data_IF_797873123924
#
_entry.id   IF_797873123924
#
_cell.length_a   1.000
_cell.length_b   1.000
_cell.length_c   1.000
_cell.angle_alpha   90.00
_cell.angle_beta   90.00
_cell.angle_gamma   90.00
#
_symmetry.space_group_name_H-M   'P 1'
#
loop_
_entity.id
_entity.type
_entity.pdbx_description
1 polymer ?
#
# COMPACT_ATOMS: atom_id res chain seq x y z
N UNK A 1 -16.58 -12.47 28.99
CA UNK A 1 -15.92 -11.37 28.41
C UNK A 1 -16.62 -10.64 27.50
N UNK A 2 -17.62 -9.21 28.19
CA UNK A 2 -18.06 -8.23 27.93
C UNK A 2 -17.43 -7.69 26.27
N UNK A 3 -18.09 -8.52 25.95
CA UNK A 3 -17.79 -7.78 24.16
C UNK A 3 -19.00 -6.49 23.99
N UNK A 4 -18.40 -5.66 24.17
CA UNK A 4 -18.73 -4.17 23.68
C UNK A 4 -19.13 -4.52 22.19
N UNK A 5 -20.86 -4.20 21.97
CA UNK A 5 -21.30 -4.69 19.99
C UNK A 5 -20.94 -3.34 19.12
N UNK A 6 -20.07 -3.97 18.70
CA UNK A 6 -20.01 -2.70 17.35
C UNK A 6 -21.47 -2.31 17.24
N UNK A 7 -20.64 -0.20 17.16
CA UNK A 7 -21.84 0.52 16.63
C UNK A 7 -22.40 0.08 15.25
N UNK A 8 -23.59 0.50 14.81
CA UNK A 8 -24.04 0.83 12.98
C UNK A 8 -23.40 1.18 12.52
N UNK A 9 -22.56 2.45 12.97
CA UNK A 9 -21.34 3.04 12.71
C UNK A 9 -20.15 2.24 12.06
N UNK A 10 -19.86 1.56 13.13
CA UNK A 10 -18.62 0.76 13.24
C UNK A 10 -18.83 -0.03 12.26
N UNK A 11 -20.15 -0.78 12.36
CA UNK A 11 -20.38 -1.90 11.19
C UNK A 11 -20.13 -1.52 9.81
N UNK A 12 -20.74 -0.58 9.73
CA UNK A 12 -20.50 0.15 8.15
C UNK A 12 -19.36 0.14 7.70
N UNK A 13 -18.68 0.91 8.85
CA UNK A 13 -17.11 1.25 8.26
C UNK A 13 -16.24 -0.49 8.41
N UNK A 14 -16.54 -1.14 8.63
CA UNK A 14 -15.50 -2.58 8.82
C UNK A 14 -16.40 -3.03 7.43
N UNK A 15 -17.55 -2.95 7.18
CA UNK A 15 -17.33 -3.28 5.89
C UNK A 15 -17.20 -2.62 4.56
N UNK A 16 -17.31 -1.29 4.52
CA UNK A 16 -16.56 -0.56 3.72
C UNK A 16 -15.02 -0.88 3.85
N UNK A 17 -14.37 -1.07 4.69
CA UNK A 17 -13.02 -1.56 5.04
C UNK A 17 -12.87 -2.97 4.18
N UNK A 18 -13.57 -3.80 4.32
CA UNK A 18 -13.33 -4.86 3.99
C UNK A 18 -13.55 -5.16 2.25
N UNK A 19 -14.59 -4.36 1.96
CA UNK A 19 -15.07 -4.59 0.72
C UNK A 19 -13.73 -3.68 0.32
N UNK A 20 -13.21 -2.44 0.41
CA UNK A 20 -11.74 -1.68 -0.23
C UNK A 20 -10.14 -2.57 -0.25
N UNK A 21 -10.43 -3.12 0.93
CA UNK A 21 -9.35 -4.31 1.14
C UNK A 21 -9.42 -6.08 0.67
N UNK A 22 -10.83 -6.56 0.24
CA UNK A 22 -10.91 -7.22 -0.83
C UNK A 22 -10.96 -7.17 -2.01
N UNK A 23 -10.91 -5.74 -2.65
CA UNK A 23 -11.41 -5.69 -3.71
C UNK A 23 -10.31 -6.22 -5.11
N UNK A 24 -10.54 -6.13 -6.22
CA UNK A 24 -9.75 -6.75 -7.36
C UNK A 24 -8.44 -6.00 -7.26
N UNK A 25 -7.70 -6.50 -7.63
CA UNK A 25 -5.99 -6.28 -7.19
C UNK A 25 -6.12 -5.38 -8.81
N UNK A 26 -4.91 -4.60 -9.17
CA UNK A 26 -4.42 -3.35 -9.39
C UNK A 26 -3.95 -4.06 -10.78
N UNK A 27 -3.45 -5.39 -11.44
CA UNK A 27 -3.54 -5.77 -12.49
C UNK A 27 -5.20 -6.19 -13.20
N UNK A 28 -5.95 -6.64 -12.03
CA UNK A 28 -7.43 -6.53 -12.92
C UNK A 28 -8.05 -5.54 -12.77
N UNK A 29 -8.05 -4.23 -12.07
CA UNK A 29 -8.39 -3.10 -13.02
C UNK A 29 -7.87 -2.45 -14.35
N UNK A 30 -6.32 -2.12 -14.29
CA UNK A 30 -5.17 -2.35 -15.22
C UNK A 30 -5.71 -2.73 -16.76
N UNK A 31 -6.05 -4.34 -16.50
CA UNK A 31 -6.81 -5.11 -17.46
C UNK A 31 -7.89 -5.24 -17.79
N UNK A 32 -8.97 -4.18 -16.88
CA UNK A 32 -10.10 -3.63 -17.84
C UNK A 32 -10.37 -2.23 -17.99
N UNK A 33 -9.53 -1.83 -17.84
CA UNK A 33 -8.99 -0.26 -18.53
C UNK A 33 -8.52 -0.46 -20.02
N UNK A 34 -7.70 -1.83 -20.22
CA UNK A 34 -6.95 -1.68 -20.89
C UNK A 34 -7.58 -2.97 -22.02
N UNK A 35 -7.99 -3.76 -21.87
CA UNK A 35 -8.48 -5.31 -22.79
C UNK A 35 -8.00 -5.80 -22.82
N UNK A 36 -6.55 -6.10 -22.69
CA UNK A 36 -5.40 -7.12 -22.36
C UNK A 36 -5.29 -7.47 -21.03
N UNK A 37 -5.22 -8.81 -20.57
CA UNK A 37 -4.66 -9.05 -19.42
C UNK A 37 -3.01 -8.80 -19.41
N UNK A 38 -3.14 -8.23 -18.08
CA UNK A 38 -1.67 -7.42 -17.97
C UNK A 38 -0.59 -8.70 -17.58
N UNK A 39 -0.72 -10.03 -17.63
CA UNK A 39 -0.40 -11.66 -17.10
C UNK A 39 0.49 -12.19 -18.48
N UNK A 40 -0.22 -11.33 -19.92
CA UNK A 40 0.19 -11.61 -20.80
C UNK A 40 1.53 -10.59 -21.92
N UNK A 41 1.56 -9.22 -21.17
CA UNK A 41 2.55 -8.65 -20.73
C UNK A 41 3.58 -8.71 -20.42
N UNK A 42 3.66 -9.28 -18.94
CA UNK A 42 4.24 -9.59 -17.90
C UNK A 42 5.61 -11.01 -18.46
N UNK A 43 4.39 -12.06 -19.36
CA UNK A 43 5.35 -13.06 -20.00
C UNK A 43 5.95 -12.82 -20.66
N UNK A 44 5.94 -11.22 -21.49
CA UNK A 44 7.33 -11.08 -22.35
C UNK A 44 7.64 -10.00 -22.10
N UNK A 45 8.19 -9.40 -21.05
CA UNK A 45 9.04 -8.69 -20.32
C UNK A 45 10.43 -9.31 -20.38
N UNK A 46 11.78 -8.35 -21.27
CA UNK A 46 13.15 -8.82 -21.06
C UNK A 46 13.42 -9.41 -19.95
N UNK A 47 14.21 -10.53 -19.63
CA UNK A 47 14.47 -10.90 -18.79
C UNK A 47 15.46 -9.84 -17.69
N UNK A 48 15.99 -10.07 -16.62
CA UNK A 48 16.33 -9.18 -15.21
C UNK A 48 15.37 -8.30 -15.28
N UNK A 49 14.41 -7.45 -15.85
CA UNK A 49 13.75 -6.34 -15.32
C UNK A 49 12.86 -6.28 -14.14
N UNK A 50 12.62 -7.87 -13.92
CA UNK A 50 11.80 -7.91 -12.35
C UNK A 50 13.09 -7.46 -10.83
N UNK A 51 14.16 -8.07 -11.50
CA UNK A 51 15.26 -7.75 -10.36
C UNK A 51 15.44 -6.33 -10.35
N UNK A 52 15.81 -5.41 -11.26
CA UNK A 52 15.91 -4.40 -11.94
C UNK A 52 14.74 -3.08 -10.87
N UNK A 53 13.61 -3.59 -11.08
CA UNK A 53 12.71 -2.72 -10.89
C UNK A 53 12.62 -3.44 -9.11
N UNK A 54 12.78 -4.10 -8.69
CA UNK A 54 12.62 -4.17 -7.53
C UNK A 54 13.99 -3.70 -6.47
N UNK A 55 14.89 -3.15 -7.58
CA UNK A 55 15.66 -2.60 -6.69
C UNK A 55 15.69 -0.88 -6.60
N UNK A 56 14.83 -0.80 -7.91
CA UNK A 56 14.22 0.81 -7.62
C UNK A 56 13.47 0.92 -6.77
N UNK A 57 12.69 -0.03 -6.59
CA UNK A 57 11.21 -0.19 -5.36
C UNK A 57 11.84 0.12 -4.09
N UNK A 58 12.76 -0.58 -3.80
CA UNK A 58 13.44 -0.53 -2.67
C UNK A 58 13.87 0.95 -2.51
N UNK A 59 14.71 1.70 -3.42
CA UNK A 59 14.99 2.49 -3.03
C UNK A 59 13.99 3.86 -3.18
N UNK A 60 12.88 3.49 -3.88
CA UNK A 60 11.88 4.94 -3.48
C UNK A 60 11.29 4.47 -2.19
N UNK A 61 11.12 3.07 -2.19
CA UNK A 61 10.45 3.47 -0.63
C UNK A 61 10.79 3.67 0.30
N UNK A 62 12.24 3.80 0.68
CA UNK A 62 13.07 3.97 1.45
C UNK A 62 12.96 5.55 1.79
N UNK A 63 13.13 6.14 0.37
CA UNK A 63 13.26 7.56 0.05
C UNK A 63 12.01 8.32 0.28
N UNK A 64 10.89 7.90 -0.19
CA UNK A 64 9.47 7.91 0.30
C UNK A 64 9.20 8.13 2.06
N UNK A 65 9.57 6.78 2.46
CA UNK A 65 9.39 7.38 4.37
C UNK A 65 10.27 8.28 4.12
N UNK A 66 11.40 8.44 4.24
CA UNK A 66 12.59 9.52 4.86
C UNK A 66 11.64 10.68 4.65
N UNK A 67 11.11 11.33 3.19
CA UNK A 67 10.74 12.41 2.54
C UNK A 67 9.62 12.59 3.22
N UNK A 68 8.13 11.94 3.08
CA UNK A 68 7.00 11.62 3.79
C UNK A 68 6.87 11.79 5.00
N UNK A 69 7.08 10.97 6.28
CA UNK A 69 7.19 10.68 7.38
C UNK A 69 7.58 11.37 8.29
N UNK A 70 8.79 12.25 8.26
CA UNK A 70 9.70 12.79 8.85
C UNK A 70 9.43 14.03 7.93
N UNK A 71 8.93 14.83 7.69
CA UNK A 71 9.00 15.80 6.53
C UNK A 71 7.11 16.58 7.26
N UNK A 72 6.55 15.69 7.31
CA UNK A 72 5.21 15.79 7.19
C UNK A 72 4.66 16.39 8.50
N UNK A 73 4.26 17.96 8.85
CA UNK A 73 3.60 18.23 10.67
C UNK A 73 2.23 17.44 11.10
N UNK A 74 2.11 16.98 12.00
CA UNK A 74 1.46 16.18 13.09
C UNK A 74 0.04 16.48 13.22
N UNK A 75 -0.59 17.65 12.45
CA UNK A 75 -1.81 18.50 12.94
C UNK A 75 -2.85 17.53 12.09
N UNK A 76 -3.69 17.10 13.27
CA UNK A 76 -5.05 16.66 12.40
C UNK A 76 -5.57 17.78 11.82
N UNK A 77 -5.92 16.96 10.55
CA UNK A 77 -6.63 18.02 9.58
C UNK A 77 -8.27 16.70 9.41
N UNK A 78 -9.49 18.03 9.05
CA UNK A 78 -10.67 17.28 9.07
C UNK A 78 -11.14 16.43 7.42
N UNK A 79 -10.63 16.45 6.49
CA UNK A 79 -10.66 16.08 5.94
C UNK A 79 -9.22 16.01 4.70
N UNK A 80 -8.84 14.31 4.24
CA UNK A 80 -7.64 14.09 3.87
C UNK A 80 -7.27 14.97 2.58
N UNK A 81 -6.57 15.06 1.77
CA UNK A 81 -6.58 16.20 0.58
C UNK A 81 -6.14 15.51 -0.38
N UNK A 82 -7.12 14.38 -0.42
CA UNK A 82 -7.25 13.21 -1.61
C UNK A 82 -6.67 13.75 -3.44
N UNK A 83 -7.29 14.92 -3.19
CA UNK A 83 -7.32 15.61 -4.42
C UNK A 83 -6.34 15.92 -4.99
N UNK A 84 -5.55 16.75 -4.23
CA UNK A 84 -3.99 17.59 -4.60
C UNK A 84 -2.96 16.35 -4.65
N UNK A 85 -3.60 15.59 -4.22
CA UNK A 85 -2.23 13.85 -4.26
C UNK A 85 -2.57 13.31 -5.66
N UNK A 86 -3.60 12.89 -5.80
CA UNK A 86 -4.12 12.85 -7.06
C UNK A 86 -3.81 13.62 -8.45
N UNK A 87 -3.78 15.16 -8.46
CA UNK A 87 -3.40 15.93 -9.34
C UNK A 87 -1.64 15.71 -9.34
N UNK A 88 -0.74 15.64 -8.02
CA UNK A 88 0.49 15.55 -8.05
C UNK A 88 1.08 14.29 -8.79
N UNK A 89 0.36 13.20 -8.71
CA UNK A 89 0.80 11.83 -8.81
C UNK A 89 0.43 12.03 -10.81
N UNK A 90 -0.89 12.62 -11.01
CA UNK A 90 -1.29 12.36 -12.58
C UNK A 90 -0.27 13.17 -12.96
N UNK A 91 0.20 14.43 -12.72
CA UNK A 91 1.41 15.45 -12.96
C UNK A 91 2.75 14.59 -13.69
N UNK A 92 2.95 13.98 -12.37
CA UNK A 92 4.77 12.75 -12.53
C UNK A 92 4.14 11.99 -13.96
N UNK A 93 3.27 11.26 -14.28
CA UNK A 93 2.52 10.78 -15.06
C UNK A 93 3.14 10.57 -16.22
N UNK A 94 3.39 12.12 -16.98
CA UNK A 94 3.70 12.35 -18.23
C UNK A 94 5.16 12.61 -18.77
N UNK A 95 6.07 12.18 -17.78
CA UNK A 95 7.70 12.14 -17.90
C UNK A 95 8.82 10.86 -17.92
N UNK A 96 7.53 9.64 -16.85
CA UNK A 96 8.30 8.91 -17.11
C UNK A 96 8.02 7.25 -17.67
N UNK A 97 6.80 7.69 -18.56
CA UNK A 97 5.92 6.34 -19.12
C UNK A 97 6.49 6.28 -20.71
N UNK A 98 6.99 6.56 -21.61
CA UNK A 98 8.01 6.95 -22.53
C UNK A 98 9.44 6.36 -22.57
N UNK A 99 9.85 6.31 -21.15
CA UNK A 99 11.30 6.17 -21.53
C UNK A 99 12.16 5.04 -20.23
N UNK A 100 10.78 3.98 -20.94
CA UNK A 100 10.92 2.92 -19.55
C UNK A 100 11.92 2.54 -18.77
N UNK A 101 12.73 1.67 -18.17
CA UNK A 101 13.68 2.04 -17.24
C UNK A 101 13.95 2.69 -16.61
N UNK A 102 15.20 3.85 -17.39
CA UNK A 102 15.22 4.99 -16.36
C UNK A 102 14.47 5.83 -16.46
N UNK A 103 13.10 6.23 -16.76
CA UNK A 103 12.12 6.62 -17.04
C UNK A 103 11.40 6.13 -15.71
N UNK A 104 11.23 4.69 -15.09
CA UNK A 104 10.77 4.56 -14.04
C UNK A 104 11.83 4.97 -12.79
N UNK A 105 12.84 4.99 -13.04
CA UNK A 105 14.10 5.59 -11.45
C UNK A 105 13.90 7.11 -11.00
N UNK A 106 13.52 7.45 -12.24
CA UNK A 106 12.80 9.32 -11.39
C UNK A 106 11.34 9.16 -10.95
N UNK A 107 10.58 8.45 -12.17
CA UNK A 107 9.44 9.05 -11.61
C UNK A 107 8.79 7.94 -10.32
N UNK A 108 9.36 6.76 -10.04
CA UNK A 108 8.93 6.27 -8.84
C UNK A 108 9.40 6.40 -7.53
N UNK A 109 10.54 7.17 -7.18
CA UNK A 109 10.47 8.07 -6.22
C UNK A 109 9.78 9.04 -5.65
N UNK A 110 9.59 9.58 -6.49
CA UNK A 110 8.36 11.18 -6.93
C UNK A 110 6.89 10.42 -6.16
N UNK A 111 6.70 9.49 -7.38
CA UNK A 111 5.05 9.35 -7.38
C UNK A 111 4.67 8.56 -6.12
N UNK A 112 5.71 7.44 -5.05
CA UNK A 112 5.42 6.84 -4.00
C UNK A 112 5.85 7.74 -2.87
N UNK A 113 6.94 9.09 -3.40
CA UNK A 113 6.47 9.77 -2.06
C UNK A 113 5.56 10.76 -1.94
N UNK A 114 4.77 11.11 -3.53
CA UNK A 114 3.20 11.88 -2.95
C UNK A 114 1.99 10.33 -2.59
N UNK A 115 2.30 9.01 -2.68
CA UNK A 115 1.90 8.46 -2.03
C UNK A 115 1.57 8.03 -0.88
N UNK A 116 2.75 7.90 -0.38
CA UNK A 116 3.21 8.00 0.87
C UNK A 116 2.71 9.28 1.95
N UNK A 117 3.30 10.06 1.32
CA UNK A 117 1.69 11.63 1.96
C UNK A 117 0.25 11.21 1.71
N UNK A 118 -0.02 10.98 0.78
CA UNK A 118 -1.55 10.72 0.60
C UNK A 118 -2.07 9.26 1.90
N UNK A 119 -1.33 8.45 2.09
CA UNK A 119 -1.44 7.43 3.39
C UNK A 119 -1.67 8.00 4.78
N UNK A 120 -0.33 8.67 4.68
CA UNK A 120 -0.33 9.63 6.00
C UNK A 120 -1.74 10.47 6.33
N UNK A 121 -1.81 11.35 4.97
CA UNK A 121 -3.11 12.26 5.15
C UNK A 121 -4.38 11.26 5.52
N UNK A 122 -4.28 10.30 4.94
CA UNK A 122 -5.45 9.48 5.18
C UNK A 122 -5.51 8.57 6.99
N UNK A 123 -4.65 8.46 7.30
CA UNK A 123 -4.08 7.93 8.47
C UNK A 123 -4.26 8.75 9.46
N UNK A 124 -4.27 10.15 9.22
CA UNK A 124 -4.42 11.31 10.39
C UNK A 124 -5.91 11.67 10.05
N UNK A 125 -6.68 11.53 9.03
CA UNK A 125 -8.20 11.56 8.62
C UNK A 125 -8.83 10.39 9.80
N UNK A 126 -8.12 8.95 10.11
CA UNK A 126 -9.15 7.93 10.80
C UNK A 126 -8.39 8.13 12.31
N UNK A 127 -7.64 9.15 12.60
CA UNK A 127 -7.05 9.35 13.77
C UNK A 127 -5.77 9.03 14.25
N UNK A 128 -5.61 8.43 13.65
CA UNK A 128 -3.59 8.43 13.58
C UNK A 128 -2.79 9.32 14.06
N UNK A 129 -1.90 9.08 14.67
CA UNK A 129 -0.80 10.63 14.65
C UNK A 129 0.37 9.86 14.27
N UNK A 130 1.11 10.57 13.20
CA UNK A 130 2.58 10.04 12.58
C UNK A 130 3.52 10.75 13.76
N UNK A 131 3.49 11.32 14.68
CA UNK A 131 4.14 11.31 16.16
C UNK A 131 4.90 9.84 16.58
N UNK A 132 3.68 9.32 16.34
CA UNK A 132 4.08 7.66 16.98
C UNK A 132 4.55 6.71 15.53
N UNK A 133 5.54 5.96 16.25
CA UNK A 133 6.72 5.19 15.13
C UNK A 133 5.48 4.08 14.46
N UNK A 134 4.59 3.54 15.18
CA UNK A 134 3.32 2.20 14.87
C UNK A 134 2.73 2.75 13.38
N UNK A 135 2.18 4.27 13.67
CA UNK A 135 1.75 4.59 12.10
C UNK A 135 2.47 4.97 11.16
N UNK A 136 3.67 5.34 11.62
CA UNK A 136 4.79 5.64 10.52
C UNK A 136 5.14 4.24 9.57
N UNK A 137 4.67 3.27 10.43
CA UNK A 137 5.33 1.55 9.97
C UNK A 137 4.06 1.55 8.90
N UNK A 138 2.93 1.65 9.99
CA UNK A 138 1.31 1.42 9.17
C UNK A 138 1.58 2.17 7.48
N UNK A 139 1.78 3.30 7.70
CA UNK A 139 1.99 3.90 6.12
C UNK A 139 2.63 3.22 5.34
N UNK A 140 3.38 2.35 5.91
CA UNK A 140 4.99 1.47 4.89
C UNK A 140 3.67 0.24 4.52
N UNK A 141 3.35 -0.74 5.36
CA UNK A 141 2.81 -1.68 5.75
C UNK A 141 1.57 -1.17 4.04
N UNK A 142 1.01 -0.45 3.90
CA UNK A 142 -0.44 -0.65 3.22
C UNK A 142 0.63 -0.59 1.54
N UNK A 143 1.66 -0.14 1.23
CA UNK A 143 2.24 -0.46 0.15
C UNK A 143 2.80 -1.95 -0.32
N UNK A 144 2.72 -2.89 1.30
CA UNK A 144 2.35 -4.36 0.85
C UNK A 144 1.15 -5.07 0.64
N UNK A 145 0.02 -4.30 0.90
CA UNK A 145 -1.36 -5.02 1.19
C UNK A 145 -1.96 -5.00 0.32
N UNK A 146 -1.61 -4.41 -1.11
CA UNK A 146 -2.06 -4.15 -2.53
C UNK A 146 -1.47 -5.46 -3.66
N UNK A 147 -0.53 -6.21 -3.44
CA UNK A 147 0.57 -7.27 -3.75
C UNK A 147 -0.52 -8.76 -3.73
N UNK A 148 -1.04 -8.85 -5.14
CA UNK A 148 -1.63 -10.56 -5.40
C UNK A 148 -0.42 -10.65 -6.11
N UNK A 149 -0.13 -11.99 -4.92
CA UNK A 149 0.69 -12.86 -6.45
C UNK A 149 0.23 -13.70 -6.95
N UNK A 150 0.42 -13.95 -8.61
CA UNK A 150 -0.10 -14.85 -9.68
C UNK A 150 0.29 -16.32 -9.33
N UNK A 151 0.88 -16.53 -8.15
CA UNK A 151 1.07 -18.20 -8.12
C UNK A 151 0.28 -18.68 -6.51
N UNK A 152 -0.60 -17.92 -6.01
CA UNK A 152 -1.57 -18.63 -5.17
C UNK A 152 -2.83 -18.47 -5.88
N UNK A 153 -3.60 -19.57 -5.78
CA UNK A 153 -5.27 -19.97 -6.35
C UNK A 153 -5.79 -19.61 -4.69
N UNK A 154 -6.57 -17.88 -4.69
CA UNK A 154 -7.94 -17.58 -3.88
C UNK A 154 -7.86 -17.72 -2.93
N UNK A 155 -6.66 -17.85 -2.00
CA UNK A 155 -7.08 -18.22 -0.50
C UNK A 155 -6.11 -17.83 0.04
N UNK A 156 -4.63 -17.25 -0.11
CA UNK A 156 -3.66 -17.29 1.06
C UNK A 156 -3.34 -15.61 0.39
N UNK A 157 -4.07 -14.80 -0.40
CA UNK A 157 -3.73 -13.33 -0.15
C UNK A 157 -4.45 -12.22 0.17
N UNK A 158 -5.46 -13.14 1.44
CA UNK A 158 -5.81 -11.97 2.24
C UNK A 158 -5.54 -10.71 2.95
N UNK A 159 -6.17 -9.98 2.91
CA UNK A 159 -5.55 -8.66 4.41
C UNK A 159 -5.25 -8.68 5.08
N UNK A 160 -5.89 -10.16 6.38
CA UNK A 160 -5.14 -10.63 7.00
C UNK A 160 -3.84 -11.65 7.11
N UNK A 161 -3.69 -12.07 5.89
CA UNK A 161 -2.71 -12.80 5.95
C UNK A 161 -1.26 -11.83 5.54
N UNK A 162 -1.65 -10.95 5.02
CA UNK A 162 -0.29 -10.18 4.53
C UNK A 162 -0.35 -9.27 5.70
N UNK A 163 -0.66 -8.83 6.84
CA UNK A 163 -0.95 -8.18 8.11
C UNK A 163 -0.33 -9.40 8.85
N UNK A 164 -0.24 -10.22 9.17
CA UNK A 164 -0.24 -11.53 10.32
C UNK A 164 1.67 -11.31 9.87
N UNK A 165 1.82 -12.12 8.09
CA UNK A 165 3.16 -11.81 7.65
C UNK A 165 4.31 -10.92 8.11
N UNK A 166 3.61 -9.68 8.37
CA UNK A 166 4.30 -8.47 8.46
C UNK A 166 4.58 -7.96 9.91
N UNK A 167 3.96 -8.19 10.55
CA UNK A 167 3.24 -8.03 11.74
C UNK A 167 4.57 -8.05 13.31
N UNK A 168 5.84 -9.42 12.80
CA UNK A 168 6.50 -9.56 13.54
C UNK A 168 7.86 -8.37 12.94
N UNK A 169 7.67 -7.91 12.12
CA UNK A 169 8.85 -6.89 11.40
C UNK A 169 8.40 -5.80 12.07
N UNK A 170 7.33 -5.47 11.84
CA UNK A 170 7.05 -3.88 12.23
C UNK A 170 6.89 -3.82 14.00
N UNK A 171 6.13 -4.59 14.99
CA UNK A 171 7.09 -4.67 15.81
C UNK A 171 8.47 -4.70 16.67
N UNK A 172 8.96 -5.67 16.09
CA UNK A 172 10.42 -5.02 15.48
C UNK A 172 10.89 -3.83 15.53
N UNK A 173 10.70 -3.45 14.03
CA UNK A 173 11.08 -2.15 13.37
C UNK A 173 10.19 -1.10 15.05
N UNK A 174 8.92 -0.95 15.42
CA UNK A 174 8.17 0.01 16.05
C UNK A 174 9.43 -0.05 18.00
N UNK A 175 10.09 -1.21 18.39
CA UNK A 175 10.62 -1.22 19.78
C UNK A 175 11.79 -0.56 19.50
N UNK A 176 12.24 -0.68 18.10
CA UNK A 176 13.74 -0.27 17.90
C UNK A 176 13.47 1.90 18.02
N UNK A 177 12.72 2.40 16.87
CA UNK A 177 11.83 3.42 17.01
C UNK A 177 11.51 4.34 18.33
N UNK A 178 10.85 3.74 19.14
CA UNK A 178 10.53 3.79 20.48
C UNK A 178 11.99 3.89 21.70
N UNK A 179 12.82 3.49 21.11
CA UNK A 179 14.07 3.75 21.83
C UNK A 179 14.25 2.63 23.34
N UNK A 180 13.42 1.70 22.81
CA UNK A 180 13.09 0.79 24.04
C UNK A 180 13.94 -0.28 24.16
N UNK A 181 14.88 -0.29 22.93
CA UNK A 181 16.13 -2.07 22.90
C UNK A 181 17.42 -1.88 23.28
N UNK A 182 18.07 -1.78 24.52
CA UNK A 182 19.50 -1.74 24.47
C UNK A 182 19.94 -3.12 24.30
N UNK A 183 20.21 -3.46 23.01
CA UNK A 183 21.11 -4.45 22.57
C UNK A 183 21.97 -3.82 21.40
N UNK A 184 23.11 -4.17 21.91
CA UNK A 184 24.23 -3.63 21.03
C UNK A 184 25.02 -3.60 19.45
N UNK A 185 24.10 -4.91 18.61
CA UNK A 185 24.30 -5.15 17.17
C UNK A 185 23.23 -5.25 16.59
N UNK A 186 22.27 -4.70 16.48
CA UNK A 186 20.84 -4.95 15.49
C UNK A 186 20.35 -4.01 14.86
N UNK A 187 20.14 -2.93 15.28
CA UNK A 187 19.19 -1.81 15.06
C UNK A 187 18.80 -1.14 13.53
N UNK A 188 19.92 -0.81 12.22
CA UNK A 188 19.34 -1.06 11.01
C UNK A 188 19.31 -1.80 10.45
N UNK A 189 18.98 -3.46 10.78
CA UNK A 189 18.68 -4.52 10.30
C UNK A 189 16.74 -4.52 10.26
N UNK A 190 16.32 -3.94 11.22
CA UNK A 190 14.62 -4.45 11.44
C UNK A 190 13.89 -3.44 10.79
N UNK A 191 13.82 -2.36 10.51
CA UNK A 191 13.68 -1.42 9.02
C UNK A 191 13.45 -1.51 7.81
N UNK A 192 14.92 -2.16 7.61
CA UNK A 192 15.87 -1.83 6.48
C UNK A 192 14.70 -3.59 6.18
N UNK A 193 14.47 -4.61 6.91
CA UNK A 193 13.95 -5.84 6.95
C UNK A 193 12.59 -5.48 6.70
N UNK A 194 11.76 -4.81 6.95
CA UNK A 194 10.29 -4.35 7.09
C UNK A 194 10.37 -3.89 5.50
N UNK A 195 11.07 -3.17 5.38
CA UNK A 195 11.25 -1.96 3.79
C UNK A 195 11.28 -3.29 2.59
N UNK A 196 12.51 -4.12 2.95
CA UNK A 196 12.39 -5.30 2.15
C UNK A 196 11.54 -6.10 1.97
N UNK A 197 10.35 -6.45 2.87
CA UNK A 197 9.21 -7.59 2.80
C UNK A 197 8.22 -6.48 1.69
N UNK A 198 8.15 -5.17 2.57
CA UNK A 198 7.01 -4.37 1.58
C UNK A 198 7.34 -4.14 0.05
N UNK A 199 9.03 -3.98 0.09
CA UNK A 199 9.22 -3.60 -1.62
C UNK A 199 8.57 -4.86 -2.44
N UNK A 200 9.25 -6.01 -1.66
CA UNK A 200 8.48 -7.51 -2.31
C UNK A 200 7.41 -7.29 -3.14
N UNK A 201 6.45 -7.15 -2.43
CA UNK A 201 5.04 -7.42 -2.50
C UNK A 201 4.61 -6.08 -3.59
N UNK A 202 5.31 -4.46 -3.27
CA UNK A 202 4.96 -3.80 -4.17
C UNK A 202 5.88 -3.38 -5.33
N UNK A 203 6.63 -4.62 -5.24
CA UNK A 203 7.41 -4.70 -6.47
C UNK A 203 6.54 -5.22 -7.74
N UNK A 204 6.01 -6.22 -7.57
CA UNK A 204 4.89 -7.01 -8.36
C UNK A 204 4.19 -5.92 -8.79
N UNK A 205 3.10 -4.91 -7.95
CA UNK A 205 2.41 -4.11 -8.59
C UNK A 205 3.14 -2.57 -9.66
N UNK A 206 4.15 -2.64 -9.28
CA UNK A 206 5.09 -1.68 -10.10
C UNK A 206 5.63 -2.54 -11.32
N UNK A 207 5.74 -3.87 -10.99
CA UNK A 207 6.25 -5.10 -12.18
C UNK A 207 4.34 -4.90 -12.85
N UNK A 208 3.82 -4.66 -12.76
CA UNK A 208 2.44 -4.84 -12.96
C UNK A 208 2.00 -3.56 -14.23
N UNK A 209 2.15 -1.91 -13.24
CA UNK A 209 1.92 -1.12 -14.10
C UNK A 209 3.48 -0.73 -14.99
N UNK A 210 4.39 -0.81 -14.94
CA UNK A 210 5.59 -1.05 -15.60
C UNK A 210 4.50 -1.48 -17.39
N UNK A 211 4.48 -2.90 -17.14
CA UNK A 211 3.83 -3.74 -18.13
C UNK A 211 2.68 -3.17 -18.95
N UNK A 212 2.10 -2.62 -18.26
CA UNK A 212 0.97 -2.13 -18.72
C UNK A 212 1.51 -0.18 -19.16
N UNK A 213 2.07 0.33 -19.25
CA UNK A 213 2.67 2.00 -19.74
C UNK A 213 3.64 1.25 -20.59
N UNK A 214 3.73 0.09 -20.60
CA UNK A 214 4.49 -0.58 -21.90
C UNK A 214 3.51 -0.93 -23.14
N UNK A 215 2.35 -0.80 -23.24
CA UNK A 215 1.60 -1.38 -24.27
C UNK A 215 1.31 0.31 -24.70
N UNK A 216 1.76 0.36 -26.57
CA UNK A 216 2.42 1.72 -26.87
C UNK A 216 0.87 2.63 -27.13
N UNK A 217 -0.05 1.54 -27.25
CA UNK A 217 -1.86 2.17 -27.70
C UNK A 217 -1.68 3.13 -27.18
N UNK A 218 -1.26 3.16 -25.33
CA UNK A 218 -1.81 4.02 -24.43
C UNK A 218 -1.21 5.62 -24.36
N UNK A 219 -0.12 5.66 -24.87
CA UNK A 219 0.96 7.09 -24.82
C UNK A 219 0.77 7.78 -23.62
N UNK A 220 0.51 9.32 -23.51
CA UNK A 220 0.87 9.89 -22.40
C UNK A 220 -0.06 10.00 -21.45
N UNK A 221 -1.61 9.92 -22.24
CA UNK A 221 -2.99 10.41 -21.38
C UNK A 221 -3.30 8.40 -20.64
N UNK A 222 -2.74 7.53 -21.03
CA UNK A 222 -2.88 6.06 -20.85
C UNK A 222 -2.27 6.08 -19.52
N UNK A 223 -1.07 6.77 -19.62
CA UNK A 223 0.62 6.85 -18.62
C UNK A 223 -0.32 7.63 -17.60
N UNK A 224 -0.87 8.76 -17.74
CA UNK A 224 -1.61 9.04 -16.66
C UNK A 224 -3.01 8.86 -16.17
N UNK A 225 -3.63 8.08 -16.89
CA UNK A 225 -4.62 6.76 -16.22
C UNK A 225 -4.29 5.94 -15.28
N UNK A 226 -2.97 5.40 -15.45
CA UNK A 226 -2.69 4.51 -15.22
C UNK A 226 -1.97 4.67 -13.67
N UNK A 227 -1.53 5.80 -13.41
CA UNK A 227 -0.76 6.77 -12.34
C UNK A 227 -2.10 7.33 -11.65
N UNK A 228 -2.94 7.57 -12.49
CA UNK A 228 -4.03 7.88 -11.21
C UNK A 228 -5.00 6.63 -10.55
N UNK A 229 -5.61 5.29 -11.00
CA UNK A 229 -5.57 4.19 -10.94
C UNK A 229 -4.53 3.58 -9.89
N UNK A 230 -3.47 3.78 -10.14
CA UNK A 230 -2.98 3.26 -9.00
C UNK A 230 -2.38 3.95 -7.87
N UNK A 231 -2.68 5.55 -7.59
CA UNK A 231 -2.70 6.29 -6.46
C UNK A 231 -4.04 6.00 -5.65
N UNK A 232 -5.22 5.49 -6.57
CA UNK A 232 -6.58 5.47 -6.74
C UNK A 232 -6.71 4.06 -5.39
N UNK A 233 -5.80 3.22 -6.48
CA UNK A 233 -5.66 1.45 -5.22
C UNK A 233 -5.53 1.80 -3.96
N UNK A 234 -3.68 2.38 -3.46
CA UNK A 234 -3.51 2.64 -2.46
C UNK A 234 -3.61 3.79 -1.61
N UNK A 235 -5.07 4.72 -1.94
CA UNK A 235 -5.69 5.30 -1.28
C UNK A 235 -6.90 4.31 -0.87
N UNK A 236 -7.26 3.11 -1.82
CA UNK A 236 -8.45 2.53 -0.86
C UNK A 236 -7.89 1.57 0.18
N UNK A 237 -6.60 0.74 -0.61
CA UNK A 237 -5.47 -0.26 0.67
C UNK A 237 -5.66 0.92 2.07
N UNK A 238 -5.17 1.92 2.15
CA UNK A 238 -4.82 2.85 3.33
C UNK A 238 -6.29 3.30 4.34
N UNK A 239 -7.33 3.24 3.14
CA UNK A 239 -8.68 4.18 3.89
C UNK A 239 -9.09 2.85 4.47
N UNK A 240 -9.03 1.48 3.91
CA UNK A 240 -9.34 0.24 4.61
C UNK A 240 -8.34 -0.25 5.83
N UNK A 241 -7.08 0.23 5.69
CA UNK A 241 -6.25 -0.54 6.90
C UNK A 241 -6.67 0.68 8.41
N UNK A 242 -6.98 1.59 7.55
CA UNK A 242 -6.37 2.48 8.97
C UNK A 242 -7.87 2.99 9.46
N UNK A 243 -9.53 2.25 8.81
CA UNK A 243 -10.01 1.67 9.18
C UNK A 243 -10.52 0.91 10.55
N UNK A 244 -9.58 -0.27 10.25
CA UNK A 244 -9.19 -1.22 10.97
C UNK A 244 -8.55 -1.12 12.06
N UNK A 245 -7.73 -0.66 11.54
CA UNK A 245 -6.74 -0.01 13.00
C UNK A 245 -7.19 1.17 13.68
N UNK A 246 -7.83 1.66 13.73
CA UNK A 246 -9.11 2.50 14.32
C UNK A 246 -10.11 1.21 15.34
N UNK A 247 -10.80 0.33 14.45
CA UNK A 247 -11.50 -0.16 14.87
C UNK A 247 -11.10 -1.12 15.64
N UNK A 248 -9.43 -1.88 15.96
CA UNK A 248 -8.82 -2.60 16.66
C UNK A 248 -8.88 -1.59 17.80
N UNK A 249 -8.02 -0.58 17.54
CA UNK A 249 -8.21 0.48 19.24
C UNK A 249 -9.00 0.77 19.81
N UNK A 250 -10.49 0.34 19.41
CA UNK A 250 -11.94 0.55 20.17
C UNK A 250 -12.38 -0.92 20.41
N UNK A 251 -11.93 -1.76 19.97
CA UNK A 251 -12.69 -3.10 20.12
C UNK A 251 -11.94 -3.94 20.26
N UNK A 252 -10.78 -4.26 20.23
CA UNK A 252 -9.65 -5.11 20.76
C UNK A 252 -9.33 -5.88 19.00
N UNK A 253 -8.31 -5.97 18.27
CA UNK A 253 -7.78 -7.05 17.06
C UNK A 253 -8.41 -8.17 17.23
N UNK A 254 -8.45 -8.56 18.04
CA UNK A 254 -9.73 -10.30 17.47
C UNK A 254 -10.87 -9.96 17.15
N UNK A 255 -11.30 -9.51 18.17
CA UNK A 255 -12.90 -9.21 18.02
C UNK A 255 -13.44 -8.42 16.55
N UNK A 256 -12.15 -7.58 16.30
CA UNK A 256 -12.05 -7.21 14.71
C UNK A 256 -12.19 -8.28 13.70
N UNK A 257 -10.97 -9.03 13.77
CA UNK A 257 -10.27 -9.84 12.79
C UNK A 257 -11.88 -11.12 12.63
N UNK A 258 -12.13 -11.29 13.59
CA UNK A 258 -13.46 -12.68 13.74
C UNK A 258 -14.89 -11.73 12.92
N UNK A 259 -14.95 -10.44 13.23
CA UNK A 259 -16.14 -9.41 12.48
C UNK A 259 -15.70 -9.73 10.98
N UNK A 260 -14.46 -9.29 10.65
CA UNK A 260 -14.02 -9.23 8.97
C UNK A 260 -14.43 -10.41 8.53
N UNK A 261 -13.50 -11.44 9.13
CA UNK A 261 -13.75 -13.06 8.56
C UNK A 261 -15.62 -13.57 8.68
N UNK A 262 -16.49 -13.48 9.27
CA UNK A 262 -17.04 -12.95 9.51
C UNK A 262 -18.28 -12.57 7.93
N UNK A 263 -17.52 -11.38 7.24
CA UNK A 263 -18.03 -10.68 6.35
C UNK A 263 -17.68 -11.51 4.69
N UNK A 264 -16.80 -12.23 5.13
CA UNK A 264 -15.82 -13.02 4.16
C UNK A 264 -16.38 -14.25 3.53
N UNK A 265 -17.15 -14.94 4.94
CA UNK A 265 -17.64 -16.10 4.25
C UNK A 265 -19.25 -16.09 4.45
N UNK A 266 -19.90 -14.64 4.67
CA UNK A 266 -21.19 -14.02 3.72
C UNK A 266 -21.27 -13.91 2.04
N UNK A 267 -19.59 -13.77 1.80
CA UNK A 267 -19.74 -13.59 -0.25
C UNK A 267 -18.96 -15.04 -0.59
N UNK A 268 -18.71 -15.73 -0.02
CA UNK A 268 -18.82 -17.36 -0.78
C UNK A 268 -19.51 -18.21 -0.88
N UNK A 269 -21.07 -17.66 -0.28
CA UNK A 269 -22.17 -18.40 -0.14
C UNK A 269 -23.35 -17.53 -1.42
#
# INVERSE_FOLDING_TARGET
MNVTPFSPADLDALRQAHALLENPGLAARMTNLVGTPIEKVLDRLPEGWSAQIGQVTRLALSKAADAALFTMDDKPRDRSSNWWHKVGAAATGGVGGFFGLPGLAVELPISTTIMMRSIADIARSEGESLADPGTRLACLEVFALGGKSAADDGAESGYYVVRAALARAISQAAEYAAGSVAVEKAAPPALMRLITMVAERFGIQITEKAAAQAIPALGAAGGALINTLFIDHFQDMARGHFIIRRLDRRYGTEVVRLAYEDLHGRRAD
#
